data_IF_044066265493
#
_entry.id   IF_044066265493
#
_cell.length_a   1.000
_cell.length_b   1.000
_cell.length_c   1.000
_cell.angle_alpha   90.00
_cell.angle_beta   90.00
_cell.angle_gamma   90.00
#
_symmetry.space_group_name_H-M   'P 1'
#
loop_
_entity.id
_entity.type
_entity.pdbx_description
1 polymer ?
#
# COMPACT_ATOMS: atom_id res chain seq x y z
N UNK A 1 22.97 -13.36 11.60
CA UNK A 1 22.63 -12.44 12.45
C UNK A 1 21.12 -11.77 12.71
N UNK A 2 21.23 -11.94 14.38
CA UNK A 2 19.57 -11.16 14.66
C UNK A 2 19.88 -10.53 15.44
N UNK A 3 18.81 -9.36 15.62
CA UNK A 3 18.76 -8.27 17.08
C UNK A 3 17.65 -8.59 17.49
N UNK A 4 17.46 -9.55 18.42
CA UNK A 4 15.91 -9.79 19.63
C UNK A 4 15.97 -8.60 20.17
N UNK A 5 15.21 -8.10 20.20
CA UNK A 5 14.81 -6.66 20.66
C UNK A 5 13.39 -6.60 21.79
N UNK A 6 13.70 -7.30 23.01
CA UNK A 6 12.46 -7.66 23.81
C UNK A 6 11.74 -8.93 23.59
N UNK A 7 11.98 -10.03 22.49
CA UNK A 7 11.09 -10.85 22.08
C UNK A 7 10.68 -11.81 23.80
N UNK A 8 11.91 -11.86 24.17
CA UNK A 8 11.41 -12.41 25.19
C UNK A 8 10.82 -12.44 26.55
N UNK A 9 9.90 -11.41 26.51
CA UNK A 9 8.71 -10.65 27.39
C UNK A 9 7.58 -10.25 26.37
N UNK A 10 8.01 -10.09 25.34
CA UNK A 10 6.54 -9.80 24.31
C UNK A 10 5.66 -11.15 24.36
N UNK A 11 4.42 -10.68 24.34
CA UNK A 11 3.00 -11.15 24.18
C UNK A 11 2.07 -10.66 23.31
N UNK A 12 2.28 -10.68 21.87
CA UNK A 12 1.53 -9.55 20.89
C UNK A 12 0.47 -10.29 20.19
N UNK A 13 -0.44 -9.29 21.29
CA UNK A 13 -1.89 -9.22 20.26
C UNK A 13 -2.22 -9.56 18.76
N UNK A 14 -1.05 -8.52 18.56
CA UNK A 14 -1.46 -7.91 17.09
C UNK A 14 0.06 -7.27 16.96
N UNK A 15 0.33 -7.62 15.44
CA UNK A 15 1.88 -7.84 14.96
C UNK A 15 1.70 -7.33 13.52
N UNK A 16 2.76 -6.22 13.38
CA UNK A 16 2.72 -5.32 12.81
C UNK A 16 4.65 -5.99 11.88
N UNK A 17 4.35 -6.55 10.64
CA UNK A 17 5.68 -7.08 10.09
C UNK A 17 5.99 -6.20 8.37
N UNK A 18 7.31 -5.50 8.73
CA UNK A 18 7.53 -5.01 7.58
C UNK A 18 8.83 -5.10 7.18
N UNK A 19 9.37 -3.99 6.15
CA UNK A 19 10.60 -4.61 5.76
C UNK A 19 10.95 -3.21 5.43
N UNK A 20 12.67 -3.45 5.73
CA UNK A 20 13.56 -1.71 5.36
C UNK A 20 14.86 -2.21 4.79
N UNK A 21 14.84 -1.36 3.47
CA UNK A 21 16.53 -1.63 2.72
C UNK A 21 17.16 -1.14 3.68
N UNK A 22 18.14 -1.96 4.02
CA UNK A 22 19.56 -1.23 4.62
C UNK A 22 20.81 -0.69 3.77
N UNK A 23 20.80 -1.56 2.65
CA UNK A 23 22.18 -1.34 1.96
C UNK A 23 21.46 -1.85 0.09
N UNK A 24 22.32 -0.83 -0.87
CA UNK A 24 21.94 -0.87 -2.37
C UNK A 24 22.21 -2.52 -2.56
N UNK A 25 21.41 -2.67 -3.34
CA UNK A 25 21.83 -4.31 -3.97
C UNK A 25 20.71 -5.09 -3.11
N UNK A 26 19.38 -5.30 -2.72
CA UNK A 26 18.18 -6.20 -2.56
C UNK A 26 18.84 -6.48 -0.77
N UNK A 27 19.39 -5.47 -0.25
CA UNK A 27 19.51 -6.42 1.16
C UNK A 27 18.61 -5.97 2.34
N UNK A 28 17.58 -6.44 2.79
CA UNK A 28 16.26 -5.83 3.41
C UNK A 28 16.73 -6.76 4.88
N UNK A 29 15.86 -5.92 5.96
CA UNK A 29 15.61 -6.61 7.07
C UNK A 29 13.90 -6.68 7.53
N UNK A 30 13.61 -7.62 8.00
CA UNK A 30 12.54 -8.19 8.53
C UNK A 30 11.94 -7.48 9.61
N UNK A 31 10.93 -6.53 10.06
CA UNK A 31 10.83 -5.97 11.68
C UNK A 31 9.70 -6.23 11.63
N UNK A 32 9.62 -6.61 13.32
CA UNK A 32 8.20 -7.19 13.80
C UNK A 32 8.04 -6.72 15.23
N UNK A 33 7.20 -5.82 14.77
CA UNK A 33 6.65 -4.97 15.84
C UNK A 33 5.37 -5.33 16.92
N UNK A 34 5.24 -5.10 18.07
CA UNK A 34 4.11 -4.77 18.56
C UNK A 34 3.21 -3.64 18.65
N UNK A 35 1.99 -3.85 17.57
CA UNK A 35 1.61 -2.84 17.38
C UNK A 35 0.78 -1.79 18.82
N UNK A 36 0.37 -2.83 19.32
CA UNK A 36 -0.68 -2.23 21.01
C UNK A 36 0.46 -1.70 21.73
N UNK A 37 1.49 -1.93 21.63
CA UNK A 37 2.80 -1.57 22.54
C UNK A 37 3.59 -0.01 21.34
N UNK A 38 3.76 -0.36 20.62
CA UNK A 38 3.85 0.65 19.32
C UNK A 38 5.67 0.15 19.06
N UNK A 39 6.37 -1.12 19.37
CA UNK A 39 7.44 -1.33 20.14
C UNK A 39 7.73 -2.37 19.00
N UNK A 40 9.05 -2.03 18.77
CA UNK A 40 10.06 -3.31 17.60
C UNK A 40 10.17 -4.44 18.83
N UNK A 41 9.62 -5.86 18.60
CA UNK A 41 10.17 -7.08 19.22
C UNK A 41 11.13 -7.69 18.73
N UNK A 42 11.23 -7.95 17.15
CA UNK A 42 12.12 -8.79 16.35
C UNK A 42 12.49 -8.10 15.03
N UNK A 43 13.96 -8.33 14.78
CA UNK A 43 14.64 -8.08 13.85
C UNK A 43 15.19 -9.17 12.86
N UNK A 44 15.12 -9.60 11.93
CA UNK A 44 15.64 -10.52 10.93
C UNK A 44 16.62 -9.87 10.17
N UNK A 45 17.76 -10.75 9.79
CA UNK A 45 18.17 -10.24 7.84
C UNK A 45 17.23 -11.44 6.97
N UNK A 46 17.14 -10.45 5.90
CA UNK A 46 16.73 -10.54 4.62
C UNK A 46 15.08 -10.73 4.73
N UNK A 47 14.38 -10.91 3.46
CA UNK A 47 12.73 -10.68 3.60
C UNK A 47 11.91 -11.73 2.81
N UNK A 48 12.92 -13.06 3.51
CA UNK A 48 12.10 -14.91 3.15
C UNK A 48 11.30 -15.21 4.08
N UNK A 49 10.37 -15.94 3.98
CA UNK A 49 9.74 -16.70 4.33
C UNK A 49 10.61 -17.35 5.80
N UNK A 50 11.47 -18.06 5.67
CA UNK A 50 12.25 -18.68 6.30
C UNK A 50 12.85 -17.39 7.32
N UNK A 51 13.04 -16.22 7.27
CA UNK A 51 13.13 -15.02 8.23
C UNK A 51 11.65 -14.76 8.93
N UNK A 52 10.87 -15.12 8.35
CA UNK A 52 9.65 -14.51 9.74
C UNK A 52 9.59 -16.01 10.32
N UNK A 53 9.60 -16.95 10.13
CA UNK A 53 9.42 -18.88 10.48
C UNK A 53 10.60 -18.51 11.66
N UNK A 54 11.58 -18.17 11.91
CA UNK A 54 12.53 -17.68 12.77
C UNK A 54 12.05 -16.75 13.50
N UNK A 55 11.46 -15.72 13.61
CA UNK A 55 10.27 -15.07 14.54
C UNK A 55 9.83 -16.42 15.20
N UNK A 56 9.03 -16.60 14.99
CA UNK A 56 7.36 -16.79 15.21
C UNK A 56 8.21 -18.84 15.99
N UNK A 57 9.72 -19.37 15.50
CA UNK A 57 9.87 -20.10 16.13
C UNK A 57 10.54 -20.08 17.37
N UNK A 58 11.07 -18.20 17.47
CA UNK A 58 11.77 -17.96 18.92
C UNK A 58 11.09 -16.63 19.50
N UNK A 59 9.35 -16.81 19.00
CA UNK A 59 8.82 -16.31 20.05
C UNK A 59 7.73 -17.31 21.07
N UNK A 60 7.88 -18.70 20.06
CA UNK A 60 7.26 -19.71 20.67
C UNK A 60 5.60 -20.21 20.40
N UNK A 61 5.63 -21.43 20.17
CA UNK A 61 4.13 -22.20 18.92
C UNK A 61 2.80 -21.62 20.03
N UNK A 62 2.46 -21.37 21.49
CA UNK A 62 1.83 -20.72 22.08
C UNK A 62 1.64 -19.34 22.14
N UNK A 63 2.65 -18.64 22.26
CA UNK A 63 2.59 -17.16 21.84
C UNK A 63 1.98 -16.72 20.50
N UNK A 64 2.58 -17.36 19.68
CA UNK A 64 2.63 -17.59 17.90
C UNK A 64 1.29 -17.20 17.56
N UNK A 65 0.58 -19.27 18.32
CA UNK A 65 -0.99 -18.85 18.31
C UNK A 65 -2.11 -17.87 19.27
N UNK A 66 -1.80 -16.90 19.81
CA UNK A 66 -2.06 -16.30 20.23
C UNK A 66 -2.58 -14.73 20.20
N UNK A 67 -1.50 -14.50 18.55
CA UNK A 67 -1.74 -13.73 17.68
C UNK A 67 -3.46 -13.95 16.94
N UNK A 68 -3.58 -12.34 16.88
CA UNK A 68 -5.15 -12.42 16.43
C UNK A 68 -4.98 -11.79 15.18
N UNK A 69 -4.49 -10.82 14.85
CA UNK A 69 -3.98 -9.64 13.97
C UNK A 69 -2.38 -9.79 13.32
N UNK A 70 -2.33 -10.09 11.80
CA UNK A 70 -0.99 -9.47 11.40
C UNK A 70 -1.59 -8.48 10.45
N UNK A 71 -0.97 -7.33 10.64
CA UNK A 71 -0.66 -6.63 10.01
C UNK A 71 0.72 -6.83 8.92
N UNK A 72 0.72 -6.89 7.40
CA UNK A 72 1.56 -7.57 6.35
C UNK A 72 1.59 -6.26 5.27
N UNK A 73 2.58 -6.71 4.52
CA UNK A 73 2.48 -6.11 3.40
C UNK A 73 2.15 -7.24 2.14
N UNK A 74 1.40 -7.19 1.25
CA UNK A 74 1.15 -8.09 0.29
C UNK A 74 2.30 -8.57 -0.60
N UNK A 75 2.96 -9.26 0.44
CA UNK A 75 3.88 -10.21 0.19
C UNK A 75 3.73 -12.26 0.62
N UNK A 76 4.18 -12.57 -0.78
CA UNK A 76 3.25 -14.38 -0.37
C UNK A 76 4.18 -14.85 0.47
N UNK A 77 5.48 -14.42 0.77
CA UNK A 77 6.46 -15.55 1.43
C UNK A 77 5.86 -14.49 3.00
N UNK A 78 5.45 -13.92 2.98
CA UNK A 78 5.35 -13.38 4.32
C UNK A 78 3.72 -13.82 5.11
N UNK A 79 3.24 -13.57 3.91
CA UNK A 79 1.13 -14.32 4.19
C UNK A 79 1.62 -16.27 4.94
N UNK A 80 2.40 -16.45 4.32
CA UNK A 80 2.88 -18.30 3.94
C UNK A 80 3.20 -18.15 5.57
N UNK A 81 3.84 -17.64 6.07
CA UNK A 81 4.55 -17.87 7.19
C UNK A 81 3.70 -17.45 8.49
N UNK A 82 2.80 -16.52 8.33
CA UNK A 82 1.91 -16.28 9.11
C UNK A 82 0.69 -17.19 9.20
N UNK A 83 0.29 -17.76 8.02
CA UNK A 83 -0.66 -18.88 7.71
C UNK A 83 0.09 -19.61 8.63
N UNK A 84 1.04 -20.35 8.55
CA UNK A 84 1.46 -21.69 8.95
C UNK A 84 1.51 -21.32 10.67
N UNK A 85 1.67 -20.34 11.16
CA UNK A 85 2.36 -20.35 12.45
C UNK A 85 1.44 -19.46 13.24
N UNK A 86 0.21 -19.07 12.73
CA UNK A 86 -0.97 -18.27 13.84
C UNK A 86 -2.15 -18.34 13.44
N UNK A 87 -2.96 -18.41 13.88
CA UNK A 87 -4.70 -18.12 13.10
C UNK A 87 -4.72 -16.68 13.12
N UNK A 88 -3.84 -16.01 13.12
CA UNK A 88 -3.68 -14.63 12.95
C UNK A 88 -4.91 -14.28 11.51
N UNK A 89 -5.95 -12.85 11.72
CA UNK A 89 -6.44 -12.48 10.75
C UNK A 89 -5.47 -11.69 10.15
N UNK A 90 -4.84 -11.78 8.85
CA UNK A 90 -4.39 -11.20 8.19
C UNK A 90 -4.75 -9.49 7.71
N UNK A 91 -4.43 -8.53 7.90
CA UNK A 91 -4.73 -6.65 7.27
C UNK A 91 -3.66 -6.80 6.64
N UNK A 92 -3.99 -6.31 5.32
CA UNK A 92 -3.05 -5.42 4.68
C UNK A 92 -2.49 -4.03 4.57
N UNK A 93 -1.68 -4.03 4.74
CA UNK A 93 -0.97 -2.55 4.72
C UNK A 93 -1.35 -1.50 3.67
N UNK A 94 -2.35 -1.14 3.51
CA UNK A 94 -3.17 0.36 2.61
C UNK A 94 -1.92 1.18 2.27
N UNK A 95 -1.03 1.58 2.61
CA UNK A 95 0.00 2.17 2.10
C UNK A 95 0.87 1.64 0.77
N UNK A 96 0.98 0.25 0.93
CA UNK A 96 1.40 -0.28 -0.17
C UNK A 96 0.47 -0.42 -1.57
N UNK A 97 -0.93 -0.03 -1.15
CA UNK A 97 -1.90 -0.09 -2.10
C UNK A 97 -2.05 1.63 -2.66
N UNK A 98 -2.18 2.40 -1.62
CA UNK A 98 -1.88 3.85 -2.13
C UNK A 98 -0.51 4.01 -2.98
N UNK A 99 0.63 3.41 -2.35
CA UNK A 99 1.95 3.60 -3.25
C UNK A 99 1.69 3.21 -4.75
N UNK A 100 0.99 1.88 -4.97
CA UNK A 100 0.66 1.66 -6.37
C UNK A 100 -0.37 2.19 -7.09
N UNK A 101 -1.37 3.06 -6.72
CA UNK A 101 -2.36 3.73 -6.84
C UNK A 101 -1.58 5.45 -7.54
N UNK A 102 -0.52 5.54 -6.85
CA UNK A 102 0.18 6.82 -7.16
C UNK A 102 1.18 6.19 -8.37
N UNK A 103 2.13 5.37 -8.24
CA UNK A 103 3.00 4.77 -9.11
C UNK A 103 1.96 4.79 -10.86
N UNK A 104 0.48 4.16 -10.80
CA UNK A 104 -0.12 4.23 -11.72
C UNK A 104 -0.71 5.26 -12.24
N UNK A 105 -0.92 6.43 -11.67
CA UNK A 105 -1.16 7.62 -11.88
C UNK A 105 0.27 8.48 -12.80
N UNK A 106 0.91 8.44 -11.82
CA UNK A 106 2.56 8.94 -12.27
C UNK A 106 3.05 8.39 -13.52
N UNK A 107 2.69 7.13 -13.75
CA UNK A 107 2.62 6.41 -14.87
C UNK A 107 1.94 7.55 -16.37
N UNK A 108 0.45 7.66 -16.14
CA UNK A 108 -0.08 8.32 -17.10
C UNK A 108 0.16 9.87 -17.16
N UNK A 109 0.82 10.06 -15.90
CA UNK A 109 1.01 11.50 -15.93
C UNK A 109 2.40 11.64 -16.92
N UNK A 110 3.40 10.87 -16.89
CA UNK A 110 4.48 10.41 -17.48
C UNK A 110 3.77 10.45 -19.59
N UNK A 111 3.35 9.51 -19.40
CA UNK A 111 2.71 9.26 -20.94
C UNK A 111 2.15 10.30 -21.34
N UNK A 112 0.86 11.31 -20.78
CA UNK A 112 0.76 12.29 -21.15
C UNK A 112 1.52 13.63 -21.61
N UNK A 113 2.42 13.77 -20.39
CA UNK A 113 3.71 14.61 -20.46
C UNK A 113 4.54 14.28 -22.22
N UNK A 114 4.95 13.26 -22.03
CA UNK A 114 5.77 12.84 -23.28
C UNK A 114 4.81 13.14 -24.31
N UNK A 115 3.96 13.03 -24.95
CA UNK A 115 2.52 13.20 -26.16
C UNK A 115 2.48 14.81 -25.71
N UNK A 116 2.42 15.38 -24.80
CA UNK A 116 1.98 16.95 -24.92
C UNK A 116 2.43 18.11 -25.90
N UNK A 117 2.04 19.01 -26.00
CA UNK A 117 2.52 20.18 -26.77
C UNK A 117 3.90 20.85 -25.85
N UNK A 118 4.78 21.93 -26.58
CA UNK A 118 5.34 22.09 -25.61
C UNK A 118 5.17 23.32 -24.49
N UNK A 119 3.85 23.84 -24.50
CA UNK A 119 3.03 24.50 -23.68
C UNK A 119 2.50 23.88 -22.94
N UNK A 120 1.78 22.65 -23.11
CA UNK A 120 1.36 21.82 -22.22
C UNK A 120 2.27 21.38 -21.17
N UNK A 121 3.55 20.65 -21.51
CA UNK A 121 4.76 20.49 -21.32
C UNK A 121 5.28 21.41 -20.16
N UNK A 122 5.06 22.69 -20.42
CA UNK A 122 5.76 23.49 -19.14
C UNK A 122 4.50 23.87 -18.37
N UNK A 123 3.50 23.84 -18.52
CA UNK A 123 2.26 23.36 -17.48
C UNK A 123 2.23 22.45 -16.43
N UNK A 124 2.67 21.42 -17.27
CA UNK A 124 2.82 19.90 -16.47
C UNK A 124 4.40 19.82 -15.85
N UNK A 125 4.93 20.83 -16.18
CA UNK A 125 6.87 20.94 -15.35
C UNK A 125 6.32 20.89 -13.94
N UNK A 126 7.33 20.24 -12.61
CA UNK A 126 7.17 20.29 -11.75
C UNK A 126 6.18 19.81 -10.82
N UNK A 127 4.92 19.70 -11.32
CA UNK A 127 3.22 19.44 -10.84
C UNK A 127 3.14 18.15 -9.85
N UNK A 128 4.49 17.54 -10.40
CA UNK A 128 4.12 15.82 -10.02
C UNK A 128 3.80 16.01 -8.78
N UNK A 129 4.16 16.56 -7.51
CA UNK A 129 3.96 15.98 -6.57
C UNK A 129 1.94 16.77 -5.81
N UNK A 130 1.88 17.81 -6.50
CA UNK A 130 0.59 18.32 -6.92
C UNK A 130 -0.71 17.25 -7.48
N UNK A 131 -0.40 16.50 -8.21
CA UNK A 131 -0.77 15.70 -9.18
C UNK A 131 -1.38 14.18 -8.07
N UNK A 132 0.16 13.99 -7.46
CA UNK A 132 0.16 12.46 -6.25
C UNK A 132 -0.55 13.14 -5.29
N UNK A 133 -0.68 14.16 -4.95
CA UNK A 133 -1.54 14.57 -3.39
C UNK A 133 -2.85 13.95 -3.53
N UNK A 134 -3.07 13.42 -2.63
CA UNK A 134 -4.66 13.76 -2.02
C UNK A 134 -5.46 14.78 -2.20
N UNK A 135 -6.88 14.95 -3.15
CA UNK A 135 -7.72 16.15 -2.82
C UNK A 135 -7.61 17.08 -1.49
N UNK A 136 -8.02 16.12 -0.14
CA UNK A 136 -8.19 16.79 0.78
C UNK A 136 -6.74 17.39 1.57
N UNK A 137 -5.62 17.23 0.82
CA UNK A 137 -4.59 17.58 1.44
C UNK A 137 -3.93 18.48 0.55
N UNK A 138 -4.99 19.30 -0.71
CA UNK A 138 -3.57 20.09 -1.36
C UNK A 138 -4.44 21.36 -1.01
N UNK A 139 -3.42 22.30 -0.90
CA UNK A 139 -3.53 23.32 -0.17
C UNK A 139 -4.44 24.61 -0.92
N UNK A 140 -5.17 25.02 -0.67
CA UNK A 140 -6.20 25.90 -1.47
C UNK A 140 -5.83 26.81 -2.39
N UNK A 141 -4.02 27.11 -2.06
CA UNK A 141 -3.61 28.49 -2.98
C UNK A 141 -3.43 27.11 -4.41
N UNK A 142 -3.25 26.07 -4.36
CA UNK A 142 -2.92 24.96 -5.47
C UNK A 142 -4.29 24.46 -6.18
N UNK A 143 -5.16 24.41 -5.50
CA UNK A 143 -6.50 24.41 -5.85
C UNK A 143 -6.76 24.49 -7.20
N UNK A 144 -7.03 25.99 -7.61
CA UNK A 144 -7.02 26.20 -8.91
C UNK A 144 -5.57 25.95 -10.24
N UNK A 145 -4.57 25.89 -9.73
CA UNK A 145 -3.52 25.28 -10.59
C UNK A 145 -3.77 23.71 -10.69
N UNK A 146 -3.93 22.63 -9.78
CA UNK A 146 -4.72 21.59 -10.11
C UNK A 146 -5.91 21.17 -11.13
N UNK A 147 -6.74 22.10 -10.63
CA UNK A 147 -8.36 22.21 -11.40
C UNK A 147 -7.94 23.06 -12.66
N UNK A 148 -6.98 23.57 -13.36
CA UNK A 148 -6.46 24.22 -14.44
C UNK A 148 -5.38 23.21 -15.13
N UNK A 149 -4.76 21.99 -14.44
CA UNK A 149 -4.13 21.40 -15.34
C UNK A 149 -5.25 20.23 -14.83
N UNK A 150 -6.00 20.17 -14.76
CA UNK A 150 -6.64 18.63 -14.91
C UNK A 150 -7.86 18.65 -16.37
N UNK A 151 -8.72 19.76 -16.17
CA UNK A 151 -9.29 20.59 -17.15
C UNK A 151 -8.87 20.21 -18.72
N UNK A 152 -7.29 20.68 -18.50
CA UNK A 152 -6.42 20.89 -20.05
C UNK A 152 -6.21 19.14 -20.29
N UNK A 153 -6.36 18.32 -19.37
CA UNK A 153 -5.28 16.78 -20.23
C UNK A 153 -7.20 16.13 -19.48
N UNK A 154 -7.81 15.27 -20.66
CA UNK A 154 -8.76 14.49 -20.18
C UNK A 154 -8.13 13.50 -19.49
N UNK A 155 -7.07 12.37 -20.06
CA UNK A 155 -6.81 11.37 -19.64
C UNK A 155 -6.22 11.12 -18.36
N UNK A 156 -5.60 12.38 -17.88
CA UNK A 156 -4.69 13.11 -16.52
C UNK A 156 -6.48 12.80 -15.59
N UNK A 157 -6.87 14.00 -15.80
CA UNK A 157 -8.30 14.01 -15.09
C UNK A 157 -8.93 12.49 -14.81
N UNK A 158 -9.38 11.78 -15.71
CA UNK A 158 -9.98 10.41 -15.49
C UNK A 158 -9.42 9.77 -14.44
N UNK A 159 -7.47 10.07 -14.70
CA UNK A 159 -6.52 8.96 -13.90
C UNK A 159 -6.54 9.47 -12.24
N UNK A 160 -6.50 10.64 -12.42
CA UNK A 160 -6.69 11.39 -10.92
C UNK A 160 -7.57 11.30 -10.33
N UNK A 161 -8.60 11.11 -11.06
CA UNK A 161 -10.42 10.92 -10.20
C UNK A 161 -10.83 9.61 -9.99
N UNK A 162 -9.85 8.27 -10.94
CA UNK A 162 -9.64 7.01 -9.94
C UNK A 162 -8.84 6.69 -8.76
N UNK A 163 -7.80 7.65 -8.65
CA UNK A 163 -7.12 7.89 -7.32
C UNK A 163 -7.58 8.16 -6.58
N UNK A 164 -8.48 9.64 -6.53
CA UNK A 164 -9.15 9.65 -5.47
C UNK A 164 -10.38 9.10 -5.02
N UNK A 165 -11.29 8.19 -5.80
CA UNK A 165 -12.01 7.10 -5.56
C UNK A 165 -11.59 6.10 -4.91
N UNK A 166 -10.57 5.25 -5.30
CA UNK A 166 -10.19 4.39 -4.33
C UNK A 166 -9.61 4.68 -2.79
N UNK A 167 -8.90 5.38 -2.94
CA UNK A 167 -8.58 6.03 -1.48
C UNK A 167 -8.98 6.36 -0.66
N UNK A 168 -10.40 7.21 -1.59
CA UNK A 168 -11.75 7.44 -0.43
C UNK A 168 -12.47 6.05 -0.36
N UNK A 169 -12.97 5.42 -0.74
CA UNK A 169 -13.11 3.95 -0.42
C UNK A 169 -12.40 3.37 0.72
N UNK A 170 -11.10 3.03 1.02
CA UNK A 170 -10.41 3.06 1.85
C UNK A 170 -10.75 3.58 3.48
N UNK A 171 -10.79 4.90 2.72
CA UNK A 171 -11.43 5.85 4.26
C UNK A 171 -12.90 5.31 4.80
N UNK A 172 -13.85 4.60 4.06
CA UNK A 172 -15.38 4.05 4.28
C UNK A 172 -15.08 3.31 5.50
N UNK A 173 -16.20 3.75 6.51
CA UNK A 173 -16.00 2.70 7.84
C UNK A 173 -16.79 1.28 7.58
N UNK A 174 -17.90 1.35 6.56
CA UNK A 174 -18.64 0.00 6.61
C UNK A 174 -18.46 -0.93 5.06
N UNK A 175 -17.95 -1.96 5.82
CA UNK A 175 -17.49 -2.98 4.68
C UNK A 175 -18.02 -3.29 3.60
N UNK A 176 -19.68 -3.35 3.93
CA UNK A 176 -20.53 -3.59 2.81
C UNK A 176 -19.92 -2.73 1.89
N UNK A 177 -20.48 -1.14 2.41
CA UNK A 177 -20.05 -0.06 1.34
C UNK A 177 -19.15 -0.21 0.90
N UNK A 178 -18.02 0.11 1.21
CA UNK A 178 -16.62 -0.24 0.85
C UNK A 178 -16.29 -1.17 -0.31
N UNK A 179 -16.76 -2.34 0.08
CA UNK A 179 -17.04 -3.40 -1.19
C UNK A 179 -17.92 -3.27 -2.41
N UNK A 180 -18.69 -2.81 -2.37
CA UNK A 180 -19.64 -2.45 -3.59
C UNK A 180 -19.00 -1.19 -4.17
N UNK A 181 -18.38 -0.48 -3.39
CA UNK A 181 -17.83 0.72 -4.28
C UNK A 181 -16.78 0.47 -4.88
N UNK A 182 -16.20 -0.54 -4.51
CA UNK A 182 -14.50 -1.31 -4.96
C UNK A 182 -14.78 -1.69 -6.20
N UNK A 183 -16.10 -2.77 -6.31
CA UNK A 183 -15.90 -3.16 -7.42
C UNK A 183 -16.41 -2.38 -8.16
N UNK A 184 -17.16 -1.18 -7.90
CA UNK A 184 -17.59 -0.39 -8.98
C UNK A 184 -16.55 0.34 -9.73
N UNK A 185 -15.48 0.55 -8.70
CA UNK A 185 -14.50 1.21 -9.24
C UNK A 185 -13.77 0.61 -10.43
N UNK A 186 -13.64 -0.65 -10.06
CA UNK A 186 -12.69 -1.55 -10.91
C UNK A 186 -13.21 -1.93 -11.95
N UNK A 187 -14.65 -1.61 -12.15
CA UNK A 187 -15.36 -1.72 -13.24
C UNK A 187 -15.17 -0.17 -14.63
N UNK A 188 -15.19 0.73 -13.41
CA UNK A 188 -14.32 1.94 -14.31
C UNK A 188 -13.31 2.30 -14.47
N UNK A 189 -12.24 1.67 -13.71
CA UNK A 189 -11.20 1.71 -14.89
C UNK A 189 -10.93 1.06 -15.82
N UNK A 190 -12.10 -0.72 -15.69
CA UNK A 190 -11.59 -1.17 -16.76
C UNK A 190 -12.16 -0.27 -17.91
N UNK A 191 -13.86 0.31 -17.97
CA UNK A 191 -14.30 1.36 -19.11
C UNK A 191 -13.38 2.35 -18.95
N UNK A 192 -12.50 2.86 -18.30
CA UNK A 192 -11.64 4.33 -18.85
C UNK A 192 -10.68 3.59 -19.76
N UNK A 193 -10.16 2.62 -19.95
CA UNK A 193 -8.99 1.91 -20.79
C UNK A 193 -7.80 2.88 -20.60
N UNK A 194 -7.06 2.63 -19.40
CA UNK A 194 -5.94 3.51 -18.37
C UNK A 194 -5.58 2.20 -17.95
N UNK A 195 -4.71 1.66 -18.96
CA UNK A 195 -3.72 0.24 -18.77
C UNK A 195 -2.94 0.49 -17.69
N UNK A 196 -2.63 1.48 -17.22
CA UNK A 196 -1.45 1.95 -16.21
C UNK A 196 -2.78 1.22 -14.36
N UNK A 197 -3.82 1.42 -14.32
CA UNK A 197 -4.57 0.77 -13.44
C UNK A 197 -4.64 -0.76 -13.04
N UNK A 198 -4.25 -1.06 -14.12
CA UNK A 198 -4.66 -3.19 -14.05
C UNK A 198 -4.01 -3.97 -13.04
N UNK A 199 -2.95 -3.04 -13.40
CA UNK A 199 -1.74 -4.70 -12.04
C UNK A 199 -2.68 -3.30 -10.27
N UNK A 200 -3.32 -2.82 -9.99
CA UNK A 200 -3.88 -1.87 -9.28
C UNK A 200 -5.04 -3.06 -9.14
N UNK A 201 -6.03 -3.19 -10.10
CA UNK A 201 -7.04 -3.59 -9.92
C UNK A 201 -6.62 -5.25 -9.44
N UNK A 202 -5.89 -5.88 -10.03
CA UNK A 202 -5.06 -7.21 -10.37
C UNK A 202 -4.75 -7.11 -8.86
N UNK A 203 -3.72 -6.64 -7.87
CA UNK A 203 -3.70 -6.23 -6.43
C UNK A 203 -5.03 -6.73 -5.82
N UNK A 204 -5.74 -5.56 -6.10
CA UNK A 204 -6.83 -5.78 -5.03
C UNK A 204 -7.76 -6.75 -5.36
N UNK A 205 -8.17 -7.52 -6.49
CA UNK A 205 -8.61 -8.44 -6.66
C UNK A 205 -8.19 -9.62 -5.66
N UNK A 206 -7.15 -9.79 -5.64
CA UNK A 206 -6.57 -10.94 -4.79
C UNK A 206 -6.15 -10.42 -3.56
N UNK A 207 -6.04 -9.70 -2.86
CA UNK A 207 -6.11 -9.29 -1.53
C UNK A 207 -7.15 -8.92 -0.38
N UNK A 208 -8.58 -8.08 -1.57
CA UNK A 208 -9.73 -7.79 -1.03
C UNK A 208 -9.73 -7.33 0.21
N UNK A 209 -9.86 -8.51 0.64
CA UNK A 209 -11.12 -8.94 1.77
C UNK A 209 -9.85 -8.62 3.09
N UNK A 210 -8.68 -8.61 3.17
CA UNK A 210 -7.05 -8.34 3.72
C UNK A 210 -6.97 -6.76 3.78
N UNK A 211 -7.37 -5.99 2.82
CA UNK A 211 -7.32 -4.74 2.32
C UNK A 211 -8.25 -3.31 3.16
N UNK A 212 -9.44 -4.09 2.98
CA UNK A 212 -10.42 -3.06 3.74
C UNK A 212 -10.91 -4.20 5.02
#
# INVERSE_FOLDING_TARGET
>A
SKLAVGLAQANPVRIGVDEVAYQKGHNYLTIVRDIDLGKVIWVGFSRTKETLDSFFKELGPLKARAIQVAVIDMWDPYIASVKEHTDAEIVFDRFHISKKVNEALDTVRKQEFTQADPEERKDMKHKRFLILSRNKNVEEEKREELETLLEQNETLCKAYILKEQVLNIFDEAELDNALKRLKKWMQNVEKSGITAYEKVVNTIQDYMYGIL
#
